data_IF_199215302197
#
_entry.id   IF_199215302197
#
_cell.length_a   1.000
_cell.length_b   1.000
_cell.length_c   1.000
_cell.angle_alpha   90.00
_cell.angle_beta   90.00
_cell.angle_gamma   90.00
#
_symmetry.space_group_name_H-M   'P 1'
#
loop_
_entity.id
_entity.type
_entity.pdbx_description
1 polymer ?
#
# COMPACT_ATOMS: atom_id res chain seq x y z
N UNK A 1 -30.37 -22.75 -23.47
CA UNK A 1 -30.21 -21.42 -23.01
C UNK A 1 -29.86 -21.36 -21.54
N UNK A 2 -28.35 -21.78 -21.23
CA UNK A 2 -27.62 -22.52 -19.89
C UNK A 2 -27.38 -20.82 -20.00
N UNK A 3 -27.76 -20.27 -18.89
CA UNK A 3 -27.52 -18.94 -18.09
C UNK A 3 -25.92 -18.64 -17.83
N UNK A 4 -24.85 -17.87 -17.94
CA UNK A 4 -23.59 -17.73 -17.48
C UNK A 4 -23.47 -17.96 -15.78
N UNK A 5 -22.81 -18.76 -15.05
CA UNK A 5 -23.02 -18.13 -13.97
C UNK A 5 -22.03 -16.72 -14.25
N UNK A 6 -22.54 -15.79 -14.32
CA UNK A 6 -22.01 -14.33 -13.36
C UNK A 6 -20.66 -14.97 -12.46
N UNK A 7 -19.64 -14.92 -12.48
CA UNK A 7 -18.70 -15.64 -11.52
C UNK A 7 -18.79 -14.38 -10.84
N UNK A 8 -19.42 -14.28 -9.84
CA UNK A 8 -19.74 -13.27 -8.51
C UNK A 8 -17.98 -13.29 -8.02
N UNK A 9 -17.77 -12.10 -8.13
CA UNK A 9 -16.59 -11.02 -7.79
C UNK A 9 -16.46 -11.23 -6.17
N UNK A 10 -15.77 -12.48 -6.22
CA UNK A 10 -15.48 -12.38 -4.94
C UNK A 10 -14.98 -11.45 -4.40
N UNK A 11 -16.04 -10.82 -3.39
CA UNK A 11 -14.70 -9.35 -3.01
C UNK A 11 -13.81 -9.77 -2.09
N UNK A 12 -12.67 -10.22 -2.67
CA UNK A 12 -11.73 -10.74 -1.42
C UNK A 12 -10.84 -10.13 -1.05
N UNK A 13 -11.46 -9.39 0.18
CA UNK A 13 -11.20 -8.87 0.91
C UNK A 13 -9.48 -8.81 1.00
N UNK A 14 -8.94 -6.82 0.24
CA UNK A 14 -7.13 -6.62 -0.14
C UNK A 14 -7.19 -5.78 0.65
N UNK A 15 -5.65 -5.74 1.21
CA UNK A 15 -4.89 -4.61 2.04
C UNK A 15 -3.99 -4.91 1.60
N UNK A 16 -3.58 -3.55 1.20
CA UNK A 16 -1.96 -3.18 0.90
C UNK A 16 -1.21 -2.97 2.27
N UNK A 17 -0.13 -3.46 2.39
CA UNK A 17 1.07 -3.67 2.94
C UNK A 17 2.19 -3.06 2.47
N UNK A 18 3.11 -2.03 3.38
CA UNK A 18 4.06 -1.00 3.01
C UNK A 18 4.96 -1.31 4.37
N UNK A 19 5.98 -1.96 4.02
CA UNK A 19 7.42 -1.46 4.66
C UNK A 19 8.45 -0.22 4.07
N UNK A 20 8.78 0.80 4.86
CA UNK A 20 8.67 1.87 4.72
C UNK A 20 10.71 1.70 5.76
N UNK A 21 11.32 1.81 4.63
CA UNK A 21 13.04 2.01 5.44
C UNK A 21 13.41 3.15 4.57
N UNK A 22 14.81 3.63 5.34
CA UNK A 22 15.36 4.68 5.04
C UNK A 22 15.89 4.89 4.25
N UNK A 23 16.14 3.84 2.84
CA UNK A 23 16.54 4.42 1.52
C UNK A 23 15.32 4.00 0.67
N UNK A 24 14.74 2.52 1.48
CA UNK A 24 14.17 1.86 0.13
C UNK A 24 12.44 1.67 1.01
N UNK A 25 11.61 1.62 -0.27
CA UNK A 25 9.92 1.12 0.52
C UNK A 25 9.72 -0.19 -0.28
N UNK A 26 9.29 -1.26 0.45
CA UNK A 26 8.74 -2.24 -0.23
C UNK A 26 6.73 -2.21 0.08
N UNK A 27 6.19 -2.36 -1.36
CA UNK A 27 4.98 -2.50 -1.07
C UNK A 27 4.16 -4.19 -1.36
N UNK A 28 3.32 -4.82 -0.90
CA UNK A 28 2.65 -5.13 -1.58
C UNK A 28 0.97 -5.70 -0.78
N UNK A 29 0.42 -6.56 -1.93
CA UNK A 29 -0.94 -6.87 -1.56
C UNK A 29 -1.25 -8.10 -0.72
N UNK A 30 -2.16 -8.26 0.22
CA UNK A 30 -2.29 -9.13 1.16
C UNK A 30 -3.85 -9.60 1.21
N UNK A 31 -4.26 -10.58 0.98
CA UNK A 31 -6.03 -10.94 0.94
C UNK A 31 -6.33 -11.85 2.19
N UNK A 32 -7.39 -11.40 2.32
CA UNK A 32 -7.92 -12.30 4.19
C UNK A 32 -7.04 -13.37 4.28
N UNK A 33 -6.94 -14.04 3.72
CA UNK A 33 -6.04 -15.71 3.81
C UNK A 33 -4.75 -15.18 4.76
N UNK A 34 -4.40 -13.79 4.11
CA UNK A 34 -2.57 -13.73 4.34
C UNK A 34 -2.15 -13.79 3.64
N UNK A 35 -2.51 -14.19 2.30
CA UNK A 35 -1.44 -14.39 0.89
C UNK A 35 -0.64 -13.08 0.64
N UNK A 36 0.13 -12.57 0.77
CA UNK A 36 1.13 -11.65 0.10
C UNK A 36 1.55 -11.93 -1.51
N UNK A 37 1.33 -11.19 -2.45
CA UNK A 37 0.91 -11.15 -3.59
C UNK A 37 1.79 -9.54 -4.04
N UNK A 38 2.19 -9.56 -5.53
CA UNK A 38 2.26 -8.21 -6.27
C UNK A 38 3.64 -7.49 -5.52
N UNK A 39 4.81 -7.96 -4.79
CA UNK A 39 5.59 -7.34 -4.12
C UNK A 39 6.45 -6.53 -4.84
N UNK A 40 6.62 -5.15 -4.34
CA UNK A 40 7.63 -4.51 -5.52
C UNK A 40 8.74 -3.87 -4.85
N UNK A 41 9.56 -3.28 -5.35
CA UNK A 41 10.47 -2.31 -4.57
C UNK A 41 10.59 -0.73 -5.05
N UNK A 42 11.17 0.27 -3.91
CA UNK A 42 11.16 1.47 -4.84
C UNK A 42 12.39 2.19 -4.10
N UNK A 43 13.34 2.84 -4.94
CA UNK A 43 14.07 3.72 -4.43
C UNK A 43 13.48 4.83 -4.18
N UNK A 44 13.44 5.06 -2.37
CA UNK A 44 12.75 6.78 -1.65
C UNK A 44 13.60 7.77 -2.52
N UNK A 45 14.98 7.76 -3.13
CA UNK A 45 15.60 9.08 -3.64
C UNK A 45 14.87 9.55 -5.05
N UNK A 46 13.93 8.57 -5.81
CA UNK A 46 12.93 8.66 -6.67
C UNK A 46 11.86 9.55 -6.40
N UNK A 47 11.49 9.53 -5.04
CA UNK A 47 10.03 10.31 -4.88
C UNK A 47 10.20 11.21 -3.76
N UNK A 48 9.50 12.53 -4.29
CA UNK A 48 9.48 13.27 -3.19
C UNK A 48 8.66 12.63 -1.70
N UNK A 49 8.28 11.97 -1.69
CA UNK A 49 7.26 11.23 -0.54
C UNK A 49 7.12 10.13 -0.81
N UNK A 50 6.68 9.87 0.27
CA UNK A 50 5.30 8.42 0.55
C UNK A 50 4.43 8.16 -1.12
N UNK A 51 3.35 9.26 -0.76
CA UNK A 51 2.37 9.56 -2.13
C UNK A 51 2.69 9.18 -3.48
N UNK A 52 3.94 9.48 -3.67
CA UNK A 52 4.53 9.13 -5.10
C UNK A 52 4.89 7.85 -5.31
N UNK A 53 5.56 7.32 -4.28
CA UNK A 53 5.72 5.70 -4.13
C UNK A 53 4.29 5.07 -3.92
N UNK A 54 3.39 5.10 -3.17
CA UNK A 54 2.14 4.48 -3.40
C UNK A 54 1.69 4.47 -5.23
N UNK A 55 1.01 6.30 -5.73
CA UNK A 55 0.98 6.03 -7.22
C UNK A 55 2.00 5.73 -7.49
N UNK A 56 3.21 4.66 -7.65
CA UNK A 56 3.58 4.23 -8.35
C UNK A 56 3.37 2.89 -8.35
N UNK A 57 3.01 2.42 -7.19
CA UNK A 57 2.75 1.02 -7.30
C UNK A 57 0.97 0.68 -7.68
N UNK A 58 0.48 1.71 -7.45
CA UNK A 58 -1.57 1.61 -8.04
C UNK A 58 -1.50 1.82 -9.31
N UNK A 59 -0.51 2.92 -9.92
CA UNK A 59 -1.19 3.42 -11.37
C UNK A 59 -0.90 2.55 -12.36
N UNK A 60 0.11 1.29 -12.13
CA UNK A 60 -0.16 0.04 -13.17
C UNK A 60 -1.00 -0.86 -13.10
N UNK A 61 -1.76 -0.59 -12.30
CA UNK A 61 -2.53 -1.79 -12.34
C UNK A 61 -4.17 -1.68 -11.98
N UNK A 62 -4.86 -2.44 -12.46
CA UNK A 62 -6.25 -2.50 -12.62
C UNK A 62 -6.38 -3.17 -10.72
N UNK A 63 -6.64 -2.75 -10.04
CA UNK A 63 -6.75 -3.38 -8.53
C UNK A 63 -8.36 -3.27 -8.25
N UNK A 64 -8.82 -4.34 -7.74
CA UNK A 64 -10.06 -4.00 -6.86
C UNK A 64 -9.68 -3.35 -5.85
N UNK A 65 -10.96 -2.27 -5.06
CA UNK A 65 -10.93 -2.10 -3.99
C UNK A 65 -9.96 -2.40 -2.96
N UNK A 66 -9.27 -1.46 -2.52
CA UNK A 66 -8.17 -1.98 -1.13
C UNK A 66 -9.47 -1.61 0.00
N UNK A 67 -9.38 -2.60 0.83
CA UNK A 67 -10.28 -2.23 2.33
C UNK A 67 -9.21 -2.02 3.44
N UNK A 68 -7.92 -2.18 3.54
CA UNK A 68 -7.27 -1.56 4.47
C UNK A 68 -5.37 -0.89 3.94
N UNK A 69 -5.23 -0.49 4.79
CA UNK A 69 -3.84 -0.50 4.08
C UNK A 69 -3.08 -0.58 5.90
N UNK A 70 -1.82 -0.89 5.88
CA UNK A 70 -0.79 -1.25 6.83
C UNK A 70 0.77 -0.54 6.47
N UNK A 71 0.94 0.38 6.89
CA UNK A 71 2.47 0.73 6.56
C UNK A 71 3.36 0.92 7.94
N UNK A 72 4.30 -0.22 8.11
CA UNK A 72 5.42 0.20 8.91
C UNK A 72 6.65 1.29 8.32
N UNK A 73 7.21 2.11 9.27
CA UNK A 73 7.84 3.26 9.36
C UNK A 73 9.10 3.25 10.20
N UNK A 74 10.03 3.00 9.35
CA UNK A 74 11.54 2.77 10.03
C UNK A 74 12.06 3.99 10.87
N UNK A 75 10.86 4.79 11.96
CA UNK A 75 10.87 6.16 12.65
C UNK A 75 10.17 5.92 13.87
N UNK A 76 9.90 7.32 14.32
CA UNK A 76 9.23 7.32 15.83
C UNK A 76 7.67 7.19 15.45
N UNK A 77 6.47 6.61 15.56
CA UNK A 77 5.57 6.49 15.41
C UNK A 77 4.67 7.25 16.92
N UNK A 78 4.19 7.57 16.16
CA UNK A 78 2.95 8.28 17.21
C UNK A 78 1.33 8.95 16.92
N UNK A 79 0.39 8.69 17.85
CA UNK A 79 -1.20 8.35 17.45
C UNK A 79 -1.62 9.11 16.42
N UNK A 80 -1.63 8.81 15.15
CA UNK A 80 -2.42 9.16 13.84
C UNK A 80 -0.79 9.87 12.93
N UNK A 81 0.34 9.77 12.98
CA UNK A 81 1.22 10.47 12.63
C UNK A 81 2.36 9.70 12.63
N UNK A 82 3.27 9.21 11.84
CA UNK A 82 4.59 8.72 11.21
C UNK A 82 5.46 9.81 10.93
N UNK A 83 7.25 9.33 10.99
CA UNK A 83 7.95 10.37 10.09
C UNK A 83 9.11 9.61 10.14
N UNK A 84 10.30 9.53 8.82
CA UNK A 84 11.33 8.85 8.57
C UNK A 84 12.08 10.06 9.23
N UNK A 85 13.50 9.36 10.14
CA UNK A 85 14.62 10.21 10.75
C UNK A 85 15.31 10.54 9.98
N UNK A 86 15.38 9.82 8.76
CA UNK A 86 16.61 10.12 7.65
C UNK A 86 15.99 11.05 6.28
N UNK A 87 14.75 11.16 6.31
CA UNK A 87 14.00 11.96 5.60
C UNK A 87 12.84 13.01 5.77
N UNK A 88 12.47 13.93 5.10
CA UNK A 88 11.21 14.91 5.55
C UNK A 88 9.91 14.14 5.02
N UNK A 89 9.97 12.70 4.87
CA UNK A 89 8.38 12.23 4.46
C UNK A 89 7.76 11.96 6.21
N UNK A 90 6.55 12.56 6.08
CA UNK A 90 5.36 12.24 6.76
C UNK A 90 4.55 11.32 6.14
N UNK A 91 4.05 11.01 7.22
CA UNK A 91 2.56 9.74 7.14
C UNK A 91 1.64 10.31 8.13
N UNK A 92 0.35 10.67 7.21
CA UNK A 92 -0.85 10.95 8.09
C UNK A 92 -2.04 10.30 7.22
N UNK A 93 -2.80 9.10 8.23
CA UNK A 93 -3.77 8.20 8.00
C UNK A 93 -4.63 8.71 6.98
N UNK A 94 -5.21 10.07 7.21
CA UNK A 94 -6.12 10.95 6.30
C UNK A 94 -5.93 11.32 5.29
N UNK A 95 -4.56 11.67 4.86
CA UNK A 95 -4.10 11.82 4.00
C UNK A 95 -3.84 10.43 2.66
N UNK A 96 -3.45 9.50 3.34
CA UNK A 96 -3.61 7.80 2.47
C UNK A 96 -4.70 7.78 1.93
N UNK A 97 -6.21 7.88 2.96
CA UNK A 97 -6.92 6.95 3.09
C UNK A 97 -7.96 7.64 1.84
N UNK A 98 -8.02 9.07 1.36
CA UNK A 98 -8.25 9.82 0.59
C UNK A 98 -7.99 9.36 -0.93
#
# INVERSE_FOLDING_TARGET
MTGDPAATAQNSAQALIADVGGTNTRMALVDAAGTVRDSARFANDDHAGFAGVLAAYLGPRDLPPLDACCIAVAGPVTPGRARLTNRDWRFDPTAIAA
#
